data_IF_836615460990
#
_entry.id   IF_836615460990
#
_cell.length_a   1.000
_cell.length_b   1.000
_cell.length_c   1.000
_cell.angle_alpha   90.00
_cell.angle_beta   90.00
_cell.angle_gamma   90.00
#
_symmetry.space_group_name_H-M   'P 1'
#
loop_
_entity.id
_entity.type
_entity.pdbx_description
1 polymer ?
#
# COMPACT_ATOMS: atom_id res chain seq x y z
N UNK A 1 -22.39 0.34 0.84
CA UNK A 1 -22.70 -1.38 0.07
C UNK A 1 -23.56 -1.07 -1.42
N UNK A 2 -24.45 -0.50 -1.64
CA UNK A 2 -24.81 -0.46 -2.63
C UNK A 2 -24.07 -0.23 -4.18
N UNK A 3 -23.48 0.84 -3.60
CA UNK A 3 -22.22 1.23 -4.77
C UNK A 3 -21.17 0.23 -5.38
N UNK A 4 -19.91 -0.44 -4.37
CA UNK A 4 -19.94 -1.51 -4.59
C UNK A 4 -20.43 -2.52 -5.49
N UNK A 5 -21.28 -2.89 -4.93
CA UNK A 5 -22.35 -3.86 -5.66
C UNK A 5 -22.72 -3.08 -7.16
N UNK A 6 -22.80 -1.75 -7.43
CA UNK A 6 -22.91 -1.56 -8.84
C UNK A 6 -21.77 -1.41 -9.66
N UNK A 7 -20.60 -1.37 -9.22
CA UNK A 7 -18.85 -1.73 -9.40
C UNK A 7 -18.76 -2.93 -10.02
N UNK A 8 -19.53 -3.86 -9.32
CA UNK A 8 -19.20 -5.43 -9.91
C UNK A 8 -19.43 -5.80 -11.06
N UNK A 9 -21.32 -5.13 -10.87
CA UNK A 9 -21.86 -5.64 -11.88
C UNK A 9 -21.63 -4.91 -13.34
N UNK A 10 -20.78 -3.72 -13.48
CA UNK A 10 -20.59 -2.43 -14.19
C UNK A 10 -19.68 -3.85 -15.59
N UNK A 11 -18.29 -4.47 -13.93
CA UNK A 11 -16.86 -5.06 -15.00
C UNK A 11 -17.82 -5.97 -16.10
N UNK A 12 -18.72 -6.91 -16.41
CA UNK A 12 -19.13 -7.67 -17.44
C UNK A 12 -19.22 -6.70 -18.48
N UNK A 13 -20.14 -5.42 -18.15
CA UNK A 13 -20.71 -4.66 -19.43
C UNK A 13 -19.22 -3.85 -20.29
N UNK A 14 -18.47 -3.33 -18.95
CA UNK A 14 -16.94 -2.82 -19.60
C UNK A 14 -16.28 -3.45 -20.58
N UNK A 15 -15.89 -4.51 -19.66
CA UNK A 15 -15.52 -6.08 -21.05
C UNK A 15 -15.90 -6.84 -21.91
N UNK A 16 -17.22 -6.63 -22.12
CA UNK A 16 -18.30 -6.49 -23.57
C UNK A 16 -17.97 -5.35 -24.56
N UNK A 17 -18.21 -4.25 -24.15
CA UNK A 17 -17.89 -3.35 -25.01
C UNK A 17 -16.36 -2.85 -25.03
N UNK A 18 -15.53 -3.21 -24.57
CA UNK A 18 -14.01 -3.45 -25.34
C UNK A 18 -14.01 -4.73 -25.94
N UNK A 19 -14.83 -5.65 -26.04
CA UNK A 19 -14.48 -6.84 -26.83
C UNK A 19 -15.36 -6.25 -28.24
N UNK A 20 -16.15 -5.27 -28.23
CA UNK A 20 -17.24 -4.69 -29.73
C UNK A 20 -16.30 -3.76 -29.89
N UNK A 21 -15.38 -3.13 -28.94
CA UNK A 21 -14.64 -2.26 -30.04
C UNK A 21 -13.20 -2.19 -28.87
N UNK A 22 -12.54 -2.88 -29.01
CA UNK A 22 -11.52 -2.82 -28.51
C UNK A 22 -10.27 -1.76 -28.85
N UNK A 23 -11.02 -0.73 -29.56
CA UNK A 23 -9.65 0.80 -30.02
C UNK A 23 -10.42 1.75 -29.12
N UNK A 24 -11.32 1.48 -28.17
CA UNK A 24 -11.54 2.41 -27.45
C UNK A 24 -11.37 2.83 -25.99
N UNK A 25 -10.63 3.66 -25.89
CA UNK A 25 -9.29 3.80 -24.59
C UNK A 25 -10.51 3.89 -23.49
N UNK A 26 -11.77 4.59 -23.80
CA UNK A 26 -12.46 4.94 -22.29
C UNK A 26 -13.51 3.66 -21.94
N UNK A 27 -13.62 2.64 -22.59
CA UNK A 27 -13.68 1.29 -22.29
C UNK A 27 -13.09 0.78 -21.68
N UNK A 28 -11.85 1.17 -21.42
CA UNK A 28 -10.52 0.34 -21.00
C UNK A 28 -10.46 0.91 -19.12
N UNK A 29 -10.70 2.70 -19.58
CA UNK A 29 -10.63 3.63 -18.59
C UNK A 29 -11.50 3.16 -17.54
N UNK A 30 -12.85 3.13 -17.78
CA UNK A 30 -14.21 2.62 -17.32
C UNK A 30 -13.59 1.26 -16.54
N UNK A 31 -13.59 0.80 -17.07
CA UNK A 31 -12.85 -0.45 -16.65
C UNK A 31 -12.37 -0.37 -15.35
N UNK A 32 -11.33 0.29 -15.68
CA UNK A 32 -10.27 0.74 -14.54
C UNK A 32 -10.54 1.18 -13.05
N UNK A 33 -11.37 2.23 -13.54
CA UNK A 33 -12.46 2.99 -12.35
C UNK A 33 -12.76 1.72 -12.00
N UNK A 34 -13.64 0.93 -12.14
CA UNK A 34 -15.10 -0.06 -11.84
C UNK A 34 -13.73 -1.02 -10.48
N UNK A 35 -12.57 -1.15 -11.52
CA UNK A 35 -11.96 -1.93 -10.14
C UNK A 35 -11.05 -1.29 -9.22
N UNK A 36 -10.64 0.05 -9.70
CA UNK A 36 -10.49 0.87 -8.72
C UNK A 36 -11.12 1.26 -6.99
N UNK A 37 -12.50 1.59 -7.75
CA UNK A 37 -13.36 1.51 -6.55
C UNK A 37 -13.83 0.46 -6.15
N UNK A 38 -13.48 -0.81 -6.46
CA UNK A 38 -13.22 -2.24 -5.40
C UNK A 38 -12.14 -2.81 -4.96
N UNK A 39 -10.97 -1.58 -4.66
CA UNK A 39 -9.73 -1.80 -4.02
C UNK A 39 -8.92 -2.46 -5.48
N UNK A 40 -9.72 -2.97 -6.02
CA UNK A 40 -8.71 -4.28 -6.92
C UNK A 40 -7.99 -3.76 -8.07
N UNK A 41 -6.52 -3.01 -7.48
CA UNK A 41 -5.39 -2.42 -8.22
C UNK A 41 -4.87 -3.06 -9.12
N UNK A 42 -4.70 -4.36 -8.98
CA UNK A 42 -4.22 -5.18 -9.69
C UNK A 42 -4.66 -5.31 -11.00
N UNK A 43 -5.79 -5.18 -11.09
CA UNK A 43 -6.84 -5.10 -12.33
C UNK A 43 -6.75 -3.71 -12.75
N UNK A 44 -6.45 -2.75 -11.71
CA UNK A 44 -6.96 -1.28 -12.52
C UNK A 44 -5.54 -1.05 -13.35
N UNK A 45 -4.81 -1.41 -13.12
CA UNK A 45 -3.46 -0.70 -13.51
C UNK A 45 -3.48 -1.41 -14.93
N UNK A 46 -3.49 -2.61 -15.50
CA UNK A 46 -3.35 -2.69 -16.82
C UNK A 46 -4.50 -2.45 -17.74
N UNK A 47 -5.85 -2.32 -16.82
CA UNK A 47 -6.83 -1.49 -17.64
C UNK A 47 -6.69 -0.12 -18.06
N UNK A 48 -6.10 0.86 -16.93
CA UNK A 48 -5.75 1.94 -17.47
C UNK A 48 -4.44 1.80 -18.33
N UNK A 49 -3.75 1.21 -18.69
CA UNK A 49 -2.33 1.28 -19.69
C UNK A 49 -2.53 1.16 -20.82
N UNK A 50 -3.42 0.10 -20.91
CA UNK A 50 -4.31 -0.10 -22.34
C UNK A 50 -5.18 1.30 -23.09
N UNK A 51 -6.00 2.03 -21.98
CA UNK A 51 -6.13 3.09 -22.07
C UNK A 51 -5.20 4.07 -22.53
N UNK A 52 -4.00 4.42 -21.91
CA UNK A 52 -2.92 5.30 -22.33
C UNK A 52 -1.97 4.70 -23.30
N UNK A 53 -2.18 3.55 -23.80
CA UNK A 53 -1.58 2.95 -25.00
C UNK A 53 -2.31 3.31 -26.19
N UNK A 54 -3.44 3.37 -26.44
CA UNK A 54 -4.85 3.63 -27.39
C UNK A 54 -4.39 5.12 -27.32
N UNK A 55 -4.89 5.97 -26.12
CA UNK A 55 -4.79 7.15 -26.36
C UNK A 55 -2.98 7.92 -25.57
N UNK A 56 -2.86 7.94 -26.02
CA UNK A 56 -1.17 8.81 -25.02
C UNK A 56 -1.54 10.24 -24.55
N UNK A 57 -2.53 10.87 -25.11
CA UNK A 57 -3.16 12.33 -24.85
C UNK A 57 -3.94 12.39 -23.73
N UNK A 58 -4.19 11.29 -22.93
CA UNK A 58 -5.33 11.56 -22.28
C UNK A 58 -4.62 11.96 -20.30
N UNK A 59 -4.61 13.58 -20.09
CA UNK A 59 -3.75 13.65 -18.81
C UNK A 59 -4.98 13.04 -17.75
N UNK A 60 -6.01 13.07 -17.51
CA UNK A 60 -6.87 12.72 -16.70
C UNK A 60 -6.50 10.95 -15.96
N UNK A 61 -6.28 10.13 -17.66
CA UNK A 61 -6.40 8.73 -17.55
C UNK A 61 -4.79 8.47 -16.52
N UNK A 62 -4.00 9.50 -17.53
CA UNK A 62 -2.28 9.10 -16.30
C UNK A 62 -2.47 9.49 -15.19
N UNK A 63 -3.21 10.47 -14.90
CA UNK A 63 -3.35 10.86 -13.53
C UNK A 63 -3.83 9.88 -12.66
N UNK A 64 -4.93 9.06 -13.18
CA UNK A 64 -5.36 8.06 -12.19
C UNK A 64 -4.69 6.38 -12.59
N UNK A 65 -3.94 6.03 -13.49
CA UNK A 65 -3.08 5.56 -13.51
C UNK A 65 -2.08 5.50 -12.78
N UNK A 66 -1.25 6.59 -12.18
CA UNK A 66 -0.74 6.80 -11.01
C UNK A 66 -1.18 6.91 -9.33
N UNK A 67 -2.79 6.79 -9.33
CA UNK A 67 -3.43 6.77 -8.02
C UNK A 67 -3.52 5.59 -8.24
N UNK A 68 -3.55 4.84 -9.12
CA UNK A 68 -3.85 3.23 -9.06
C UNK A 68 -2.73 2.72 -8.84
N UNK A 69 -1.34 3.05 -9.24
CA UNK A 69 0.08 2.22 -9.00
C UNK A 69 0.45 2.95 -7.38
N UNK A 70 0.24 3.82 -6.68
CA UNK A 70 0.28 4.20 -5.51
C UNK A 70 -1.04 3.57 -4.34
N UNK A 71 -1.82 3.41 -4.84
CA UNK A 71 -3.29 2.48 -4.10
C UNK A 71 -2.39 1.33 -3.77
N UNK A 72 -1.82 0.71 -4.78
CA UNK A 72 -1.17 -0.85 -4.82
C UNK A 72 -0.37 -1.25 -3.98
N UNK A 73 0.84 0.12 -4.16
CA UNK A 73 2.04 -0.10 -3.35
C UNK A 73 1.50 0.77 -1.98
N UNK A 74 0.72 0.69 -1.39
CA UNK A 74 0.43 1.48 -0.24
C UNK A 74 -0.52 -0.04 0.33
N UNK A 75 -1.29 -0.87 -0.34
CA UNK A 75 -1.81 -2.06 0.05
C UNK A 75 -0.14 -3.25 -0.09
N UNK A 76 0.27 -3.43 -0.54
CA UNK A 76 1.19 -4.35 -0.72
C UNK A 76 1.94 -3.85 0.07
N UNK A 77 2.56 -2.31 0.91
CA UNK A 77 3.35 -1.97 1.83
C UNK A 77 2.31 -2.72 3.37
N UNK A 78 1.24 -2.74 2.99
CA UNK A 78 0.01 -2.93 4.75
C UNK A 78 0.16 -4.53 4.32
N UNK A 79 0.14 -5.08 3.74
CA UNK A 79 0.60 -6.92 3.68
C UNK A 79 1.68 -6.88 3.95
N UNK A 80 2.79 -6.43 3.28
CA UNK A 80 4.30 -6.82 4.09
C UNK A 80 4.11 -6.47 5.76
N UNK A 81 3.94 -5.04 5.97
CA UNK A 81 3.90 -5.29 7.38
C UNK A 81 3.05 -5.88 8.09
N UNK A 82 2.29 -6.60 8.10
CA UNK A 82 1.06 -7.89 8.59
C UNK A 82 2.26 -8.92 8.84
N UNK A 83 2.99 -9.37 7.56
CA UNK A 83 3.74 -10.69 7.82
C UNK A 83 4.89 -10.34 8.45
N UNK A 84 5.61 -8.79 8.64
CA UNK A 84 6.71 -9.02 9.40
C UNK A 84 6.09 -8.88 10.88
N UNK A 85 4.81 -7.98 11.15
CA UNK A 85 4.06 -8.49 12.82
C UNK A 85 3.43 -9.91 13.20
N UNK A 86 3.36 -10.91 12.15
CA UNK A 86 2.99 -12.75 11.96
C UNK A 86 4.49 -12.91 12.35
N UNK A 87 5.81 -12.82 11.67
CA UNK A 87 6.53 -13.44 12.10
C UNK A 87 7.13 -12.48 13.27
N UNK A 88 7.10 -11.81 13.82
CA UNK A 88 7.40 -11.14 15.09
C UNK A 88 6.65 -11.78 16.19
N UNK A 89 5.57 -11.96 15.86
CA UNK A 89 4.49 -12.99 16.58
C UNK A 89 5.19 -14.85 17.23
N UNK A 90 5.87 -14.87 16.16
CA UNK A 90 6.43 -16.24 15.92
C UNK A 90 7.67 -16.37 16.27
N UNK A 91 8.93 -15.66 16.20
CA UNK A 91 10.25 -15.39 16.76
C UNK A 91 10.23 -14.01 17.29
N UNK A 92 9.60 -13.39 18.73
CA UNK A 92 10.01 -12.26 19.24
C UNK A 92 11.26 -11.96 19.22
N UNK A 93 12.63 -12.94 19.36
CA UNK A 93 14.08 -12.18 19.88
C UNK A 93 14.34 -12.10 18.40
N UNK A 94 13.96 -12.02 17.68
CA UNK A 94 14.90 -11.81 15.73
C UNK A 94 14.89 -9.93 15.43
N UNK A 95 15.45 -9.29 16.10
CA UNK A 95 15.72 -7.44 15.74
C UNK A 95 15.56 -7.13 14.18
N UNK A 96 15.53 -7.92 13.49
CA UNK A 96 15.38 -7.94 12.24
C UNK A 96 14.31 -7.44 11.73
N UNK A 97 13.91 -8.24 11.79
CA UNK A 97 12.31 -8.25 11.67
C UNK A 97 11.51 -6.78 12.10
N UNK A 98 11.79 -6.95 13.07
CA UNK A 98 11.47 -5.28 13.62
C UNK A 98 12.07 -4.20 12.95
N UNK A 99 13.13 -4.00 12.55
CA UNK A 99 13.60 -2.77 11.71
C UNK A 99 13.32 -2.66 10.23
N UNK A 100 12.66 -4.14 9.47
CA UNK A 100 11.97 -4.20 8.22
C UNK A 100 10.34 -3.47 8.88
N UNK A 101 9.42 -3.73 9.58
CA UNK A 101 8.38 -3.49 10.20
C UNK A 101 8.60 -1.93 10.26
N UNK A 102 9.31 -1.29 10.95
CA UNK A 102 9.61 0.19 11.14
C UNK A 102 10.20 0.98 10.27
N UNK A 103 10.55 0.21 9.22
CA UNK A 103 10.67 1.08 8.04
C UNK A 103 9.54 1.04 7.08
N UNK A 104 8.31 0.09 7.48
CA UNK A 104 7.02 0.19 6.99
C UNK A 104 6.48 1.31 7.35
N UNK A 105 6.35 0.98 8.41
CA UNK A 105 5.66 1.79 9.96
C UNK A 105 6.87 2.38 10.53
N UNK A 106 7.16 3.34 10.57
CA UNK A 106 8.67 4.18 10.99
C UNK A 106 7.55 5.13 12.64
N UNK A 107 6.33 5.05 12.88
CA UNK A 107 5.56 5.90 14.02
C UNK A 107 5.14 4.69 14.95
N UNK A 108 5.26 3.27 14.65
CA UNK A 108 5.04 2.63 15.98
C UNK A 108 5.67 2.23 17.15
N UNK A 109 5.31 2.78 18.08
CA UNK A 109 5.77 2.97 19.19
C UNK A 109 6.00 1.58 20.09
N UNK A 110 5.42 0.85 19.86
CA UNK A 110 4.77 -0.55 20.55
C UNK A 110 6.22 -1.31 19.80
N UNK A 111 6.86 -1.37 18.20
CA UNK A 111 7.82 -1.67 17.86
C UNK A 111 9.12 -1.25 18.21
N UNK A 112 9.01 -0.18 18.42
CA UNK A 112 10.44 0.27 19.13
C UNK A 112 10.65 0.21 20.25
N UNK A 113 9.38 -0.11 21.57
CA UNK A 113 9.47 -0.26 22.36
C UNK A 113 10.19 -1.66 22.92
N UNK A 114 9.64 -3.02 21.77
CA UNK A 114 9.80 -4.19 21.77
C UNK A 114 11.53 -4.17 21.48
N UNK A 115 11.94 -3.42 20.29
CA UNK A 115 13.08 -4.01 19.88
C UNK A 115 14.26 -3.29 20.49
N UNK A 116 13.87 -2.25 21.82
CA UNK A 116 14.97 -1.87 22.86
C UNK A 116 14.93 -2.70 23.67
N UNK A 117 13.98 -2.93 24.31
CA UNK A 117 14.12 -4.67 25.13
C UNK A 117 15.00 -5.72 24.96
N UNK A 118 14.75 -6.37 23.76
CA UNK A 118 14.98 -7.05 23.10
C UNK A 118 16.63 -6.71 22.87
N UNK A 119 17.17 -5.82 22.13
CA UNK A 119 18.30 -5.35 22.27
C UNK A 119 19.81 -4.95 23.58
N UNK A 120 18.37 -4.63 24.68
CA UNK A 120 19.13 -4.50 26.45
C UNK A 120 19.25 -6.21 26.87
N UNK A 121 18.46 -6.82 26.49
CA UNK A 121 18.18 -8.52 26.82
C UNK A 121 19.67 -8.92 26.28
N UNK A 122 20.04 -8.37 24.86
CA UNK A 122 20.70 -9.31 23.99
C UNK A 122 22.02 -8.97 24.17
N UNK A 123 22.10 -8.05 25.61
CA UNK A 123 23.88 -7.39 25.46
C UNK A 123 24.41 -6.23 24.88
N UNK A 124 23.55 -5.29 24.18
CA UNK A 124 23.48 -4.37 23.31
C UNK A 124 23.01 -2.99 23.59
N UNK A 125 23.09 -2.52 25.07
CA UNK A 125 22.61 -0.92 25.59
C UNK A 125 22.42 -0.38 24.78
N UNK A 126 23.58 0.12 24.07
CA UNK A 126 23.54 1.25 23.24
C UNK A 126 22.70 1.24 22.16
N UNK A 127 22.41 0.11 21.19
CA UNK A 127 22.26 -0.26 20.35
C UNK A 127 20.25 0.13 20.82
N UNK A 128 19.62 -0.30 22.09
CA UNK A 128 18.62 -0.30 23.16
C UNK A 128 18.49 1.40 23.08
N UNK A 129 19.68 2.05 23.95
CA UNK A 129 18.99 3.64 23.52
C UNK A 129 18.96 4.10 22.88
N UNK A 130 19.47 4.07 21.36
CA UNK A 130 19.39 5.12 20.32
C UNK A 130 18.04 4.70 19.95
N UNK A 131 17.33 3.42 19.76
CA UNK A 131 16.04 3.48 19.77
C UNK A 131 15.18 3.63 20.38
N UNK A 132 15.34 3.70 21.76
CA UNK A 132 14.54 4.78 22.42
C UNK A 132 14.31 5.94 21.91
N UNK A 133 15.13 6.87 21.84
CA UNK A 133 15.43 7.90 21.89
C UNK A 133 15.06 8.35 20.06
N UNK A 134 15.11 7.50 19.55
CA UNK A 134 14.64 7.22 17.84
C UNK A 134 12.76 7.83 18.22
N UNK A 135 12.03 7.01 19.05
CA UNK A 135 10.89 7.29 19.41
C UNK A 135 11.02 8.48 19.86
N UNK A 136 11.48 8.73 20.74
CA UNK A 136 11.35 10.25 21.61
C UNK A 136 11.50 11.55 20.93
N UNK A 137 11.97 11.32 20.00
CA UNK A 137 12.61 12.36 18.63
C UNK A 137 11.46 12.54 17.56
N UNK A 138 10.52 11.77 17.22
CA UNK A 138 9.34 11.37 16.26
C UNK A 138 8.21 11.96 17.01
N UNK A 139 8.29 11.85 18.33
CA UNK A 139 6.80 11.93 19.06
C UNK A 139 7.07 13.29 19.32
N UNK A 140 8.06 13.99 19.88
CA UNK A 140 7.90 16.02 20.16
C UNK A 140 8.01 16.75 18.87
N UNK A 141 8.18 16.16 17.62
CA UNK A 141 7.29 16.85 16.37
C UNK A 141 6.50 16.97 15.99
N UNK A 142 5.36 16.14 17.04
CA UNK A 142 3.84 16.48 16.86
C UNK A 142 3.57 17.27 17.57
N UNK A 143 3.96 17.84 18.56
CA UNK A 143 3.61 18.96 19.52
C UNK A 143 4.26 20.61 19.16
N UNK A 144 4.30 20.34 18.23
CA UNK A 144 4.98 22.23 17.98
C UNK A 144 3.14 22.46 16.47
N UNK A 145 2.51 21.63 16.08
CA UNK A 145 1.53 22.49 15.14
C UNK A 145 0.57 22.20 16.03
#
# INVERSE_FOLDING_TARGET
MIQLARWSEAIPAYRQAIKLNPDFPWSYYNLAEAYGKLGRWGEAIPAYQQAVELQGDLPQVQQKLGEAIYRRSEQDRQQALDYFLLAIKQDPHNPDVYHQALAIDNRNVALYLKLGDILAESGKPDQALVTYQWHFRYSLRISMF
#
